data_IF_479008503096
#
_entry.id   IF_479008503096
#
_cell.length_a   1.000
_cell.length_b   1.000
_cell.length_c   1.000
_cell.angle_alpha   90.00
_cell.angle_beta   90.00
_cell.angle_gamma   90.00
#
_symmetry.space_group_name_H-M   'P 1'
#
loop_
_entity.id
_entity.type
_entity.pdbx_description
1 polymer ?
#
# COMPACT_ATOMS: atom_id res chain seq x y z
N UNK A 1 -8.12 -2.92 -25.28
CA UNK A 1 -6.82 -4.24 -24.96
C UNK A 1 -5.95 -3.99 -23.39
N UNK A 2 -5.74 -5.49 -22.65
CA UNK A 2 -5.68 -4.94 -21.10
C UNK A 2 -3.81 -4.90 -21.33
N UNK A 3 -3.79 -4.20 -20.68
CA UNK A 3 -1.87 -4.05 -20.46
C UNK A 3 -1.58 -4.93 -19.47
N UNK A 4 -1.14 -5.97 -19.31
CA UNK A 4 -0.87 -6.80 -18.26
C UNK A 4 0.94 -6.23 -18.07
N UNK A 5 0.49 -5.61 -17.03
CA UNK A 5 1.51 -4.77 -16.10
C UNK A 5 3.03 -6.41 -15.85
N UNK A 6 4.15 -6.05 -16.40
CA UNK A 6 4.89 -6.28 -15.88
C UNK A 6 5.43 -6.44 -14.60
N UNK A 7 5.75 -7.28 -13.13
CA UNK A 7 5.84 -7.39 -11.97
C UNK A 7 7.57 -6.39 -12.31
N UNK A 8 7.85 -5.79 -11.48
CA UNK A 8 8.95 -4.86 -11.70
C UNK A 8 10.17 -6.04 -10.98
N UNK A 9 11.53 -5.78 -12.00
CA UNK A 9 12.32 -6.51 -12.24
C UNK A 9 13.02 -6.36 -10.87
N UNK A 10 13.81 -7.29 -9.73
CA UNK A 10 14.83 -6.89 -8.84
C UNK A 10 15.74 -6.02 -9.02
N UNK A 11 15.79 -5.74 -10.54
CA UNK A 11 17.02 -4.22 -10.74
C UNK A 11 16.09 -3.14 -10.47
N UNK A 12 14.32 -3.20 -10.74
CA UNK A 12 13.50 -2.14 -10.45
C UNK A 12 13.49 -1.76 -8.90
N UNK A 13 13.76 -2.56 -7.96
CA UNK A 13 13.69 -2.55 -6.62
C UNK A 13 15.24 -1.23 -6.17
N UNK A 14 16.29 -0.94 -6.74
CA UNK A 14 17.00 -0.17 -6.85
C UNK A 14 16.24 1.02 -6.80
N UNK A 15 15.41 1.28 -7.81
CA UNK A 15 14.86 2.64 -7.98
C UNK A 15 13.91 2.90 -7.12
N UNK A 16 13.22 1.68 -6.85
CA UNK A 16 12.26 2.17 -5.35
C UNK A 16 12.82 2.36 -3.71
N UNK A 17 14.11 2.18 -3.54
CA UNK A 17 14.74 2.00 -2.37
C UNK A 17 15.79 3.35 -2.80
N UNK A 18 15.39 4.18 -3.62
CA UNK A 18 16.81 5.41 -3.50
C UNK A 18 16.39 6.13 -2.58
N UNK A 19 17.78 6.58 -1.76
CA UNK A 19 17.96 7.26 -0.73
C UNK A 19 17.60 9.29 -0.83
N UNK A 20 17.76 9.39 -1.98
CA UNK A 20 17.00 10.93 -2.61
C UNK A 20 15.36 10.67 -2.43
N UNK A 21 15.11 9.65 -3.04
CA UNK A 21 13.04 9.69 -2.70
C UNK A 21 12.69 9.81 -1.31
N UNK A 22 13.52 9.36 -0.36
CA UNK A 22 13.62 9.38 0.95
C UNK A 22 13.56 11.04 1.06
N UNK A 23 14.11 11.37 0.96
CA UNK A 23 14.88 12.61 1.18
C UNK A 23 13.86 13.40 0.67
N UNK A 24 12.66 13.51 -0.54
CA UNK A 24 11.97 14.05 -0.91
C UNK A 24 10.95 14.04 -0.72
N UNK A 25 10.34 12.74 -0.17
CA UNK A 25 9.26 12.70 0.42
C UNK A 25 9.28 11.20 1.52
N UNK A 26 9.81 11.48 2.94
CA UNK A 26 9.70 10.54 3.98
C UNK A 26 8.53 10.14 4.07
N UNK A 27 8.75 8.82 4.68
CA UNK A 27 7.56 7.84 4.98
C UNK A 27 7.26 8.25 6.13
N UNK A 28 7.86 8.81 7.06
CA UNK A 28 7.04 9.13 7.87
C UNK A 28 6.03 10.45 7.86
N UNK A 29 6.29 11.14 7.13
CA UNK A 29 5.63 12.00 6.95
C UNK A 29 3.85 11.88 6.22
N UNK A 30 3.79 10.97 5.47
CA UNK A 30 3.15 9.91 5.06
C UNK A 30 2.17 9.42 5.97
N UNK A 31 2.78 8.40 6.75
CA UNK A 31 2.37 7.47 8.11
C UNK A 31 1.72 8.70 8.96
N UNK A 32 2.08 9.73 9.42
CA UNK A 32 1.42 10.74 10.00
C UNK A 32 -0.03 11.06 9.89
N UNK A 33 0.29 11.37 8.41
CA UNK A 33 -1.56 11.63 8.26
C UNK A 33 -2.60 10.59 7.95
N UNK A 34 -1.78 9.47 8.16
CA UNK A 34 -2.85 8.40 7.95
C UNK A 34 -3.42 8.30 9.24
N UNK A 35 -3.14 8.69 10.60
CA UNK A 35 -3.76 8.86 11.97
C UNK A 35 -4.24 7.19 12.26
N UNK A 36 -2.63 6.55 12.20
CA UNK A 36 -2.74 5.14 12.68
C UNK A 36 -2.55 5.12 14.35
N UNK A 37 -3.80 4.28 15.07
CA UNK A 37 -3.98 4.38 16.53
C UNK A 37 -2.81 3.34 16.92
N UNK A 38 -2.19 3.36 18.20
CA UNK A 38 -1.11 1.99 18.39
C UNK A 38 -1.71 0.92 18.54
N UNK A 39 -3.27 0.49 18.46
CA UNK A 39 -3.69 -0.93 18.70
C UNK A 39 -4.22 -1.31 17.12
N UNK A 40 -4.27 -0.97 16.39
CA UNK A 40 -4.18 -1.24 15.00
C UNK A 40 -3.36 -2.25 14.24
N UNK A 41 -4.14 -3.19 13.47
CA UNK A 41 -3.20 -3.73 12.47
C UNK A 41 -3.04 -3.30 11.13
N UNK A 42 -2.00 -3.02 10.31
CA UNK A 42 -1.99 -1.98 9.10
C UNK A 42 -1.02 -3.09 8.10
N UNK A 43 -1.77 -3.34 7.05
CA UNK A 43 -1.18 -3.77 5.88
C UNK A 43 -0.91 -2.82 5.23
N UNK A 44 0.62 -3.26 4.63
CA UNK A 44 0.92 -2.53 3.53
C UNK A 44 1.62 -3.17 2.32
N UNK A 45 0.55 -3.35 1.61
CA UNK A 45 0.48 -3.85 0.13
C UNK A 45 0.92 -3.31 -1.32
N UNK A 46 1.66 -4.41 -1.73
CA UNK A 46 3.00 -3.95 -2.41
C UNK A 46 4.03 -3.43 -1.51
N UNK A 47 4.40 -3.86 -0.47
CA UNK A 47 5.46 -3.17 0.24
C UNK A 47 6.71 -3.22 -0.01
N UNK A 48 7.65 -3.65 -1.33
CA UNK A 48 8.86 -3.46 -2.06
C UNK A 48 9.76 -4.15 -0.77
N UNK A 49 10.76 -3.23 -0.92
CA UNK A 49 11.51 -3.88 0.72
C UNK A 49 11.74 -2.83 1.65
N UNK A 50 10.00 -2.72 1.99
CA UNK A 50 9.51 -2.65 3.28
C UNK A 50 9.93 -0.91 3.91
N UNK A 51 9.61 -0.03 2.57
CA UNK A 51 9.83 1.36 2.33
C UNK A 51 8.97 2.06 3.83
N UNK A 52 7.80 1.59 3.69
CA UNK A 52 6.81 2.12 4.03
C UNK A 52 6.21 1.67 5.45
N UNK A 53 6.37 -0.02 5.75
CA UNK A 53 6.31 -0.82 6.43
C UNK A 53 7.21 -1.11 7.88
N UNK A 54 7.78 -0.33 7.75
CA UNK A 54 8.84 -0.11 9.15
C UNK A 54 8.32 0.78 9.84
N UNK A 55 7.73 2.12 9.06
CA UNK A 55 7.17 3.56 9.68
C UNK A 55 6.04 3.11 9.77
N UNK A 56 4.89 2.01 9.42
CA UNK A 56 4.05 1.28 9.87
C UNK A 56 3.99 0.70 11.43
N UNK A 57 5.15 -0.02 11.25
CA UNK A 57 4.77 -0.90 12.35
C UNK A 57 5.59 -0.35 13.47
N UNK A 58 6.38 1.03 13.61
CA UNK A 58 6.44 2.11 14.42
C UNK A 58 5.17 2.57 15.26
N UNK A 59 4.12 2.85 14.34
CA UNK A 59 2.82 3.50 14.80
C UNK A 59 1.63 2.38 15.39
N UNK A 60 1.58 1.20 14.11
CA UNK A 60 0.87 0.30 14.87
C UNK A 60 0.58 -0.94 15.88
N UNK A 61 -0.16 -1.65 15.97
CA UNK A 61 -0.01 -2.84 16.84
C UNK A 61 0.89 -3.77 16.64
N UNK A 62 0.38 -4.00 15.02
CA UNK A 62 1.25 -4.99 13.95
C UNK A 62 1.16 -4.30 12.72
N UNK A 63 2.18 -4.24 11.95
CA UNK A 63 2.26 -4.48 10.68
C UNK A 63 2.26 -5.66 9.84
N UNK A 64 1.61 -5.66 8.60
CA UNK A 64 1.78 -7.06 7.70
C UNK A 64 2.10 -6.45 6.52
N UNK A 65 3.34 -6.87 6.01
CA UNK A 65 4.13 -6.52 4.71
C UNK A 65 3.44 -7.75 3.32
N UNK A 66 2.60 -7.37 2.87
CA UNK A 66 2.50 -8.20 1.57
C UNK A 66 2.56 -7.80 0.00
N UNK A 67 4.02 -8.99 -0.44
CA UNK A 67 4.04 -8.77 -1.91
C UNK A 67 3.84 -9.87 -2.48
N UNK A 68 3.79 -9.70 -4.11
CA UNK A 68 4.00 -11.13 -5.14
C UNK A 68 5.48 -11.24 -4.88
N UNK A 69 6.55 -10.84 -4.55
CA UNK A 69 8.19 -10.70 -4.87
C UNK A 69 8.60 -11.41 -3.21
N UNK A 70 8.65 -12.67 -2.97
CA UNK A 70 9.61 -13.36 -2.37
C UNK A 70 10.86 -12.40 -2.18
N UNK A 71 11.83 -12.10 -2.87
CA UNK A 71 12.65 -11.53 -2.69
C UNK A 71 12.68 -10.26 -2.09
N UNK A 72 11.51 -9.25 -2.74
CA UNK A 72 11.14 -8.16 -2.15
C UNK A 72 10.93 -8.53 -0.38
N UNK A 73 10.37 -9.18 0.01
CA UNK A 73 9.67 -10.01 1.48
C UNK A 73 10.88 -9.72 2.16
N UNK A 74 12.53 -10.63 1.59
CA UNK A 74 13.80 -10.86 2.15
C UNK A 74 14.23 -9.43 2.84
N UNK A 75 14.25 -8.59 1.41
CA UNK A 75 14.35 -7.47 1.55
C UNK A 75 14.29 -6.56 2.47
N UNK A 76 13.05 -6.32 2.28
CA UNK A 76 12.28 -5.55 4.05
C UNK A 76 12.35 -6.51 5.17
N UNK A 77 12.31 -7.97 5.40
CA UNK A 77 13.00 -8.56 6.53
C UNK A 77 14.27 -8.13 7.07
N UNK A 78 15.15 -8.26 6.12
CA UNK A 78 16.65 -7.79 6.88
C UNK A 78 16.77 -6.35 7.19
N UNK A 79 16.26 -5.25 6.55
CA UNK A 79 15.96 -4.11 6.80
C UNK A 79 14.68 -3.71 8.10
N UNK A 80 13.88 -4.62 8.32
CA UNK A 80 13.37 -4.67 9.30
C UNK A 80 14.24 -5.11 10.85
N UNK A 81 14.69 -5.97 10.85
CA UNK A 81 15.58 -6.61 11.98
C UNK A 81 16.77 -5.81 11.99
N UNK A 82 17.36 -5.34 10.85
CA UNK A 82 18.45 -3.68 11.16
C UNK A 82 18.26 -2.57 12.30
N UNK A 83 16.40 -2.22 11.77
CA UNK A 83 15.84 -1.02 12.29
C UNK A 83 15.40 -1.59 13.92
N UNK A 84 15.79 -2.86 14.06
CA UNK A 84 15.20 -3.39 15.60
C UNK A 84 13.60 -3.18 15.40
N UNK A 85 12.71 -3.97 14.21
CA UNK A 85 11.68 -3.81 14.69
C UNK A 85 10.92 -5.01 14.49
N UNK A 86 10.06 -5.30 15.35
CA UNK A 86 9.89 -7.11 15.35
C UNK A 86 8.83 -7.50 15.26
N UNK A 87 7.63 -6.24 15.29
CA UNK A 87 6.09 -6.50 15.32
C UNK A 87 5.38 -6.76 13.33
N UNK A 88 6.63 -7.10 12.52
CA UNK A 88 5.72 -7.18 11.24
C UNK A 88 5.88 -8.74 11.16
N UNK A 89 4.56 -9.20 10.28
CA UNK A 89 4.33 -10.48 9.43
C UNK A 89 4.39 -10.12 8.44
N UNK A 90 5.53 -11.20 7.19
CA UNK A 90 5.65 -11.00 5.94
C UNK A 90 4.75 -11.97 5.15
N UNK A 91 4.07 -11.68 4.19
CA UNK A 91 3.26 -12.70 3.29
C UNK A 91 3.23 -12.71 2.42
N UNK A 92 3.32 -13.39 0.95
CA UNK A 92 3.69 -13.68 0.29
C UNK A 92 2.41 -13.66 -0.50
N UNK A 93 1.67 -12.63 -1.45
CA UNK A 93 0.65 -13.03 -2.07
C UNK A 93 0.30 -12.03 -3.11
N UNK A 94 -0.32 -12.31 -4.25
CA UNK A 94 -0.74 -11.31 -5.24
C UNK A 94 -2.19 -10.80 -5.09
N UNK A 95 -2.46 -10.60 -3.46
CA UNK A 95 -3.73 -9.91 -3.39
C UNK A 95 -5.08 -10.61 -3.21
N UNK A 96 -5.33 -11.77 -4.04
CA UNK A 96 -6.68 -12.39 -4.86
C UNK A 96 -6.92 -13.54 -3.02
N UNK A 97 -5.88 -13.42 -2.26
CA UNK A 97 -5.88 -14.42 -1.15
C UNK A 97 -4.88 -14.12 0.12
N UNK A 98 -5.26 -13.28 0.72
CA UNK A 98 -4.07 -13.03 1.79
C UNK A 98 -4.25 -13.52 3.23
N UNK A 99 -3.29 -14.60 3.83
CA UNK A 99 -3.62 -15.22 4.73
C UNK A 99 -3.53 -14.57 6.01
N UNK A 100 -5.01 -13.58 6.21
CA UNK A 100 -5.11 -13.17 7.42
C UNK A 100 -7.01 -13.16 7.64
N UNK A 101 -6.89 -13.45 8.84
CA UNK A 101 -8.51 -13.66 9.12
C UNK A 101 -9.70 -12.54 8.78
N UNK A 102 -10.89 -12.83 8.41
CA UNK A 102 -11.72 -11.86 8.21
C UNK A 102 -12.25 -10.84 9.02
N UNK A 103 -12.32 -9.30 8.67
CA UNK A 103 -12.33 -8.58 9.78
C UNK A 103 -11.39 -8.39 10.76
N UNK A 104 -10.51 -8.19 10.63
CA UNK A 104 -8.98 -8.36 10.85
C UNK A 104 -8.03 -7.18 10.85
N UNK A 105 -8.27 -6.69 9.58
CA UNK A 105 -7.26 -5.42 9.33
C UNK A 105 -8.23 -4.23 9.56
N UNK A 106 -7.55 -3.10 10.08
CA UNK A 106 -7.76 -2.08 10.90
C UNK A 106 -7.14 -0.75 9.05
N UNK A 107 -5.97 -0.79 8.63
CA UNK A 107 -5.69 -0.41 7.04
C UNK A 107 -5.27 -0.65 7.18
N UNK A 108 -5.22 -0.77 5.38
CA UNK A 108 -4.36 -1.51 4.14
C UNK A 108 -4.34 0.19 3.84
N UNK A 109 -2.53 -0.17 3.70
CA UNK A 109 -2.03 1.09 2.58
C UNK A 109 -1.28 0.47 1.64
N UNK A 110 -1.73 1.34 0.25
CA UNK A 110 -0.80 1.08 -0.74
C UNK A 110 -0.36 2.15 -1.58
N UNK A 111 1.31 2.08 -1.98
CA UNK A 111 2.23 3.92 -2.14
C UNK A 111 2.57 3.32 -4.04
N UNK A 112 1.81 3.72 -4.24
CA UNK A 112 2.03 3.35 -5.86
C UNK A 112 2.48 2.11 -6.43
N UNK A 113 0.84 1.03 -6.35
CA UNK A 113 0.91 -0.52 -6.36
C UNK A 113 -0.55 -0.87 -7.26
N UNK A 114 -1.49 0.23 -6.70
CA UNK A 114 -2.89 0.00 -7.35
C UNK A 114 -2.53 -0.41 -8.91
N UNK A 115 -2.08 0.48 -9.34
CA UNK A 115 -1.80 0.22 -10.93
C UNK A 115 -1.50 -0.69 -11.62
N UNK A 116 -1.07 -1.71 -10.82
CA UNK A 116 -0.07 -2.85 -10.84
C UNK A 116 -1.34 -4.17 -10.83
N UNK A 117 -1.73 -4.21 -9.93
CA UNK A 117 -3.10 -4.58 -9.80
C UNK A 117 -4.00 -5.25 -10.47
N UNK A 118 -3.45 -7.02 -11.24
CA UNK A 118 -3.85 -7.34 -12.84
C UNK A 118 -5.39 -7.41 -12.31
N UNK A 119 -6.06 -8.47 -11.30
CA UNK A 119 -6.86 -8.78 -10.94
C UNK A 119 -7.77 -7.72 -9.83
N UNK A 120 -7.75 -6.68 -10.43
CA UNK A 120 -8.60 -5.68 -9.21
C UNK A 120 -9.48 -5.78 -8.45
N UNK A 121 -10.60 -6.68 -9.39
CA UNK A 121 -12.02 -6.96 -8.77
C UNK A 121 -11.83 -7.76 -7.46
N UNK A 122 -11.03 -8.86 -7.89
CA UNK A 122 -10.81 -9.76 -6.61
C UNK A 122 -10.07 -9.62 -5.57
N UNK A 123 -8.98 -8.56 -5.92
CA UNK A 123 -7.84 -7.55 -4.78
C UNK A 123 -9.06 -6.84 -3.89
N UNK A 124 -9.71 -6.26 -4.52
CA UNK A 124 -10.90 -5.39 -3.85
C UNK A 124 -11.85 -6.28 -2.93
N UNK A 125 -12.47 -7.78 -3.38
CA UNK A 125 -13.11 -8.47 -2.46
C UNK A 125 -12.37 -9.28 -1.66
N UNK A 126 -10.95 -9.67 -1.28
CA UNK A 126 -10.27 -9.61 -0.62
C UNK A 126 -10.13 -9.00 0.43
N UNK A 127 -9.71 -7.09 0.08
CA UNK A 127 -9.53 -6.70 0.93
C UNK A 127 -11.05 -6.21 1.77
N UNK A 128 -11.95 -5.84 1.17
CA UNK A 128 -13.07 -6.31 1.63
C UNK A 128 -12.94 -7.25 2.64
N UNK A 129 -12.69 -8.45 2.22
CA UNK A 129 -13.21 -9.60 3.71
C UNK A 129 -12.21 -9.23 4.99
N UNK A 130 -10.60 -8.92 4.45
CA UNK A 130 -9.93 -8.56 5.59
C UNK A 130 -9.84 -7.19 6.72
N UNK A 131 -10.85 -6.23 5.83
CA UNK A 131 -10.67 -4.93 6.38
C UNK A 131 -12.16 -5.23 7.84
N UNK A 132 -11.94 -4.39 8.78
CA UNK A 132 -13.29 -4.41 10.10
C UNK A 132 -13.97 -3.55 9.13
N UNK A 133 -15.34 -3.42 9.59
CA UNK A 133 -16.15 -2.62 9.28
C UNK A 133 -15.64 -1.07 9.76
N UNK A 134 -15.74 -0.16 8.79
CA UNK A 134 -15.69 1.30 9.32
C UNK A 134 -13.61 1.65 8.93
N UNK A 135 -13.37 0.30 8.88
CA UNK A 135 -11.88 0.36 8.71
C UNK A 135 -11.60 1.50 7.53
N UNK A 136 -10.09 1.29 7.43
CA UNK A 136 -9.66 1.97 6.23
C UNK A 136 -8.66 1.63 5.09
N UNK A 137 -9.10 1.90 3.80
CA UNK A 137 -8.36 1.53 2.57
C UNK A 137 -7.77 2.64 2.22
N UNK A 138 -6.18 3.16 1.95
CA UNK A 138 -5.72 4.02 1.71
C UNK A 138 -4.55 4.03 0.45
N UNK A 139 -5.31 4.86 -0.11
CA UNK A 139 -4.23 4.55 -1.64
C UNK A 139 -3.90 5.89 -2.69
N UNK A 140 -2.42 5.80 -2.15
CA UNK A 140 -1.60 6.83 -2.96
C UNK A 140 -0.98 6.58 -4.64
N UNK A 141 -1.53 7.16 -5.30
CA UNK A 141 -0.90 7.48 -7.07
C UNK A 141 -0.67 8.30 -7.43
N UNK A 142 -0.12 8.06 -8.28
CA UNK A 142 0.69 8.98 -9.01
C UNK A 142 -0.66 10.23 -10.34
N UNK A 143 -0.72 11.28 -10.02
CA UNK A 143 -2.12 11.65 -10.43
C UNK A 143 -1.58 12.96 -11.73
N UNK A 144 -0.32 13.13 -11.56
CA UNK A 144 -0.33 14.02 -12.50
C UNK A 144 1.70 13.71 -12.79
N UNK A 145 2.09 14.33 -14.22
CA UNK A 145 3.34 13.73 -14.51
C UNK A 145 4.49 14.36 -13.61
N UNK A 146 5.78 13.87 -13.04
CA UNK A 146 6.70 14.71 -12.93
C UNK A 146 7.69 13.96 -13.17
N UNK A 147 9.27 14.44 -12.59
CA UNK A 147 10.05 14.51 -13.36
C UNK A 147 10.69 12.90 -12.74
N UNK A 148 10.25 12.52 -11.79
CA UNK A 148 10.94 11.12 -11.12
C UNK A 148 9.74 9.94 -11.52
N UNK A 149 8.78 9.77 -11.97
CA UNK A 149 7.68 8.38 -12.03
C UNK A 149 8.02 7.91 -13.53
N UNK A 150 8.33 6.83 -13.01
CA UNK A 150 8.37 5.31 -13.99
C UNK A 150 6.72 4.98 -13.89
N UNK A 151 5.92 5.36 -13.02
CA UNK A 151 4.93 4.96 -12.88
C UNK A 151 3.32 5.87 -13.57
N UNK A 152 2.39 4.98 -14.13
CA UNK A 152 1.25 5.92 -15.22
C UNK A 152 1.17 6.16 -14.02
N UNK A 153 0.02 7.67 -14.74
CA UNK A 153 -0.72 9.10 -14.37
C UNK A 153 -2.20 8.24 -14.57
N UNK A 154 -2.63 8.12 -13.04
CA UNK A 154 -3.95 7.49 -12.56
C UNK A 154 -5.03 8.75 -12.80
N UNK A 155 -6.03 8.41 -13.22
CA UNK A 155 -7.43 9.74 -12.91
C UNK A 155 -7.73 9.31 -11.99
N UNK A 156 -8.13 10.24 -11.09
CA UNK A 156 -8.65 10.09 -10.24
C UNK A 156 -10.26 9.52 -10.10
N UNK A 157 -10.86 10.19 -10.59
CA UNK A 157 -12.70 9.76 -10.93
C UNK A 157 -12.74 7.93 -11.09
N UNK A 158 -11.78 7.96 -12.19
CA UNK A 158 -11.96 6.38 -12.49
C UNK A 158 -11.34 5.52 -11.47
N UNK A 159 -10.39 6.06 -10.48
CA UNK A 159 -9.60 5.44 -9.18
C UNK A 159 -10.94 5.25 -8.19
N UNK A 160 -11.16 6.22 -8.09
CA UNK A 160 -12.59 6.42 -7.10
C UNK A 160 -13.46 5.92 -7.59
N UNK A 161 -14.01 5.67 -8.57
CA UNK A 161 -15.52 4.67 -9.18
C UNK A 161 -14.82 3.26 -8.85
N UNK A 162 -13.59 2.75 -9.11
CA UNK A 162 -13.20 1.47 -9.13
C UNK A 162 -13.32 0.95 -7.77
N UNK A 163 -12.72 1.62 -6.77
CA UNK A 163 -12.64 1.03 -5.40
C UNK A 163 -13.99 1.21 -4.72
N UNK A 164 -14.88 2.16 -5.36
CA UNK A 164 -15.87 2.48 -4.55
C UNK A 164 -17.29 1.40 -5.39
N UNK A 165 -16.44 0.50 -6.12
CA UNK A 165 -17.17 -0.54 -6.83
C UNK A 165 -17.03 -1.95 -5.61
N UNK A 166 -15.60 -1.90 -5.08
CA UNK A 166 -15.55 -3.00 -4.31
C UNK A 166 -15.76 -2.47 -2.60
N UNK A 167 -17.11 -1.83 -2.28
CA UNK A 167 -17.89 -1.64 -1.03
C UNK A 167 -17.27 -0.78 -0.10
N UNK A 168 -16.31 0.13 -0.79
CA UNK A 168 -15.63 1.29 -0.06
C UNK A 168 -16.58 2.49 -0.56
N UNK A 169 -16.34 3.42 0.30
CA UNK A 169 -16.64 5.06 0.19
C UNK A 169 -15.38 5.90 0.22
N UNK A 170 -14.91 6.93 -0.78
CA UNK A 170 -14.30 7.94 -0.78
C UNK A 170 -14.45 8.57 0.52
N UNK A 171 -13.78 9.08 1.53
CA UNK A 171 -14.04 10.08 2.16
C UNK A 171 -13.51 11.20 1.97
N UNK A 172 -12.18 11.25 1.69
CA UNK A 172 -11.10 12.46 1.29
C UNK A 172 -10.12 12.00 0.24
N UNK A 173 -9.79 12.91 -0.55
CA UNK A 173 -8.69 12.77 -1.29
C UNK A 173 -7.79 14.18 -0.89
N UNK A 174 -6.18 13.91 -0.65
CA UNK A 174 -5.19 15.14 -0.38
C UNK A 174 -4.41 15.32 -1.84
N UNK A 175 -4.45 15.89 -2.54
CA UNK A 175 -3.83 16.46 -3.53
C UNK A 175 -2.10 16.92 -2.82
N UNK A 176 -1.09 15.82 -3.23
CA UNK A 176 0.20 16.02 -2.98
C UNK A 176 0.65 16.71 -4.69
N UNK A 177 1.97 17.26 -4.59
CA UNK A 177 2.77 17.66 -5.90
C UNK A 177 2.63 16.70 -7.60
N UNK A 178 2.41 15.50 -7.19
CA UNK A 178 2.45 14.82 -8.32
C UNK A 178 1.36 13.53 -8.18
N UNK A 179 1.23 13.50 -6.93
CA UNK A 179 0.59 11.98 -6.04
C UNK A 179 -0.99 12.75 -5.39
N UNK A 180 -1.91 11.87 -5.57
CA UNK A 180 -2.74 11.74 -4.61
C UNK A 180 -3.09 11.07 -3.65
N UNK A 181 -3.38 11.31 -2.10
CA UNK A 181 -3.47 10.31 -0.94
C UNK A 181 -5.04 9.84 -0.97
N UNK A 182 -5.63 8.95 -1.00
CA UNK A 182 -7.19 8.78 -1.22
C UNK A 182 -7.39 7.87 0.08
N UNK A 183 -8.35 8.38 0.50
CA UNK A 183 -8.26 7.92 1.74
C UNK A 183 -10.06 7.39 1.76
N UNK A 184 -10.22 5.56 1.64
CA UNK A 184 -11.58 5.13 1.51
C UNK A 184 -12.12 4.45 2.57
N UNK A 185 -13.12 4.01 3.04
CA UNK A 185 -13.78 3.85 4.44
C UNK A 185 -14.56 2.78 3.84
N UNK A 186 -14.27 1.20 4.56
CA UNK A 186 -15.02 -0.03 4.10
C UNK A 186 -16.57 0.83 4.56
N UNK A 187 -17.85 0.48 3.93
CA UNK A 187 -18.94 0.56 4.28
C UNK A 187 -19.57 -0.71 4.79
N UNK A 188 -20.43 -0.06 5.58
CA UNK A 188 -20.62 -1.40 6.70
C UNK A 188 -21.53 -2.19 6.09
#
# INVERSE_FOLDING_TARGET
MSHKGHPYSASGAFFLDNPIRRLIQPPSELIEKLAINPNDVAVDFGCGPGYYTIELAKKAKRAVAVDLSSEMLKKAQNKAEKAGVMNIQFLQSNGTNIQLEDSSVDIILLVTVYHEVGESEAVLKEFNRILKPESKLIIVEVIKKGIFHGAPVQNPEALKAEIESGNCKLEQMLPQKNTGIFFFTKKT
#
